data_IF_903279994856
#
_entry.id   IF_903279994856
#
_cell.length_a   1.000
_cell.length_b   1.000
_cell.length_c   1.000
_cell.angle_alpha   90.00
_cell.angle_beta   90.00
_cell.angle_gamma   90.00
#
_symmetry.space_group_name_H-M   'P 1'
#
loop_
_entity.id
_entity.type
_entity.pdbx_description
1 polymer ?
#
# COMPACT_ATOMS: atom_id res chain seq x y z
N UNK A 1 -34.81 1.66 -20.42
CA UNK A 1 -33.50 0.65 -19.61
C UNK A 1 -32.59 1.04 -19.76
N UNK A 2 -31.38 1.54 -18.99
CA UNK A 2 -30.62 1.92 -19.53
C UNK A 2 -29.47 1.09 -20.54
N UNK A 3 -28.90 1.21 -21.13
CA UNK A 3 -27.99 -0.10 -22.03
C UNK A 3 -27.28 -0.41 -21.29
N UNK A 4 -26.72 -1.58 -21.04
CA UNK A 4 -25.68 -2.82 -20.70
C UNK A 4 -24.45 -1.54 -20.28
N UNK A 5 -24.59 -1.55 -21.60
CA UNK A 5 -22.86 -0.79 -22.17
C UNK A 5 -22.72 0.69 -21.12
N UNK A 6 -23.81 1.49 -20.90
CA UNK A 6 -23.25 2.70 -19.62
C UNK A 6 -23.06 2.57 -18.66
N UNK A 7 -23.29 1.02 -18.00
CA UNK A 7 -23.70 0.82 -17.10
C UNK A 7 -21.95 0.18 -16.53
N UNK A 8 -21.38 -1.05 -17.46
CA UNK A 8 -20.23 -1.04 -17.67
C UNK A 8 -18.83 -0.41 -17.81
N UNK A 9 -19.42 0.51 -18.00
CA UNK A 9 -18.86 2.26 -18.67
C UNK A 9 -18.36 2.84 -17.29
N UNK A 10 -19.74 2.65 -16.55
CA UNK A 10 -19.27 3.45 -15.09
C UNK A 10 -18.25 2.55 -14.37
N UNK A 11 -18.51 1.44 -14.38
CA UNK A 11 -18.54 0.43 -13.64
C UNK A 11 -16.36 0.22 -14.13
N UNK A 12 -15.88 0.65 -15.31
CA UNK A 12 -14.83 0.31 -15.72
C UNK A 12 -13.76 1.64 -15.43
N UNK A 13 -14.64 2.81 -15.29
CA UNK A 13 -13.98 4.13 -15.11
C UNK A 13 -13.97 4.32 -13.36
N UNK A 14 -14.90 3.14 -12.47
CA UNK A 14 -14.92 2.89 -11.23
C UNK A 14 -13.60 1.81 -11.01
N UNK A 15 -13.22 0.83 -11.89
CA UNK A 15 -11.97 0.19 -12.21
C UNK A 15 -11.10 0.53 -12.19
N UNK A 16 -10.48 1.40 -13.24
CA UNK A 16 -9.71 2.30 -13.60
C UNK A 16 -8.85 3.14 -12.25
N UNK A 17 -9.75 4.11 -11.63
CA UNK A 17 -9.53 4.70 -10.47
C UNK A 17 -9.08 3.89 -9.33
N UNK A 18 -9.48 2.38 -8.75
CA UNK A 18 -8.98 1.63 -7.99
C UNK A 18 -8.03 0.99 -8.72
N UNK A 19 -7.56 0.94 -9.70
CA UNK A 19 -6.35 0.65 -10.11
C UNK A 19 -5.16 1.51 -9.90
N UNK A 20 -5.61 3.03 -10.70
CA UNK A 20 -4.36 3.89 -10.87
C UNK A 20 -4.22 4.14 -8.67
N UNK A 21 -5.27 4.46 -8.29
CA UNK A 21 -5.14 4.49 -6.96
C UNK A 21 -4.07 4.04 -6.10
N UNK A 22 -4.24 2.38 -6.34
CA UNK A 22 -3.54 1.33 -5.51
C UNK A 22 -2.06 1.08 -6.45
N UNK A 23 -1.93 2.38 -7.39
CA UNK A 23 -0.48 1.76 -7.81
C UNK A 23 0.68 2.70 -6.94
N UNK A 24 1.25 1.89 -6.42
CA UNK A 24 2.12 2.51 -5.11
C UNK A 24 3.28 3.55 -6.42
N UNK A 25 3.82 3.94 -7.49
CA UNK A 25 4.45 3.98 -7.72
C UNK A 25 4.20 5.55 -8.28
N UNK A 26 2.57 4.81 -8.43
CA UNK A 26 2.23 6.62 -8.59
C UNK A 26 1.88 7.41 -7.28
N UNK A 27 1.28 6.71 -6.06
CA UNK A 27 1.08 7.56 -4.71
C UNK A 27 2.51 7.91 -4.20
N UNK A 28 3.88 7.22 -4.56
CA UNK A 28 5.12 7.34 -4.26
C UNK A 28 5.31 8.98 -5.21
N UNK A 29 4.98 8.91 -6.36
CA UNK A 29 5.09 9.92 -7.17
C UNK A 29 4.60 11.23 -6.70
N UNK A 30 3.24 11.01 -6.22
CA UNK A 30 2.63 12.24 -5.65
C UNK A 30 3.07 12.79 -4.37
N UNK A 31 3.48 11.92 -3.46
CA UNK A 31 4.37 12.19 -2.04
C UNK A 31 5.28 12.60 -1.90
N UNK A 32 6.13 12.17 -3.15
CA UNK A 32 7.20 12.81 -3.09
C UNK A 32 7.66 13.94 -4.06
N UNK A 33 5.88 14.77 -4.44
CA UNK A 33 5.73 16.10 -5.35
C UNK A 33 6.60 15.82 -6.86
N UNK A 34 6.66 14.48 -7.14
CA UNK A 34 6.84 14.44 -8.49
C UNK A 34 5.53 15.07 -9.57
N UNK A 35 5.52 15.58 -10.46
CA UNK A 35 4.61 16.45 -10.73
C UNK A 35 3.94 17.84 -10.35
N UNK A 36 5.03 18.34 -9.22
CA UNK A 36 4.66 19.45 -8.74
C UNK A 36 3.20 20.19 -7.70
N UNK A 37 3.30 20.76 -7.46
CA UNK A 37 1.91 21.13 -6.51
C UNK A 37 0.64 20.51 -7.10
N UNK A 38 0.77 19.79 -8.19
CA UNK A 38 -0.69 19.63 -8.34
C UNK A 38 -0.41 18.20 -8.99
N UNK A 39 0.43 17.42 -8.33
CA UNK A 39 0.56 15.97 -8.60
C UNK A 39 -1.02 14.56 -8.22
N UNK A 40 -1.75 15.27 -7.31
CA UNK A 40 -2.75 14.62 -6.63
C UNK A 40 -3.72 14.93 -8.05
N UNK A 41 -3.82 15.94 -8.19
CA UNK A 41 -5.32 16.46 -9.52
C UNK A 41 -4.56 15.78 -10.76
N UNK A 42 -3.57 15.79 -11.03
CA UNK A 42 -2.83 15.37 -12.17
C UNK A 42 -3.10 13.51 -11.83
N UNK A 43 -3.16 12.78 -10.70
CA UNK A 43 -3.21 11.63 -10.60
C UNK A 43 -4.58 11.55 -10.75
N UNK A 44 -6.31 12.60 -10.31
CA UNK A 44 -7.11 12.16 -10.61
C UNK A 44 -7.84 12.14 -12.13
N UNK A 45 -7.14 13.44 -12.75
CA UNK A 45 -6.84 13.29 -14.23
C UNK A 45 -6.64 12.65 -15.24
N UNK A 46 -5.96 11.80 -14.85
CA UNK A 46 -5.34 10.75 -15.42
C UNK A 46 -5.98 9.27 -15.41
N UNK A 47 -6.90 9.08 -14.32
CA UNK A 47 -8.17 8.49 -14.15
C UNK A 47 -9.03 8.67 -15.14
N UNK A 48 -9.85 9.83 -16.17
CA UNK A 48 -10.19 10.67 -16.75
C UNK A 48 -9.72 10.38 -18.50
N UNK A 49 -8.08 10.43 -18.10
CA UNK A 49 -7.44 10.32 -19.24
C UNK A 49 -7.27 9.00 -19.85
N UNK A 50 -7.01 7.68 -19.23
CA UNK A 50 -6.91 6.06 -19.40
C UNK A 50 -8.21 5.85 -19.71
N UNK A 51 -9.54 6.21 -18.76
CA UNK A 51 -10.68 5.92 -19.31
C UNK A 51 -11.06 6.39 -20.91
N UNK A 52 -10.99 7.98 -21.30
CA UNK A 52 -11.10 8.15 -22.50
C UNK A 52 -10.23 7.28 -23.49
N UNK A 53 -9.23 7.06 -23.08
CA UNK A 53 -8.31 5.97 -24.11
C UNK A 53 -8.65 4.80 -24.04
N UNK A 54 -9.15 4.17 -23.19
CA UNK A 54 -9.92 2.57 -23.78
C UNK A 54 -11.07 2.89 -24.55
N UNK A 55 -11.99 3.80 -24.60
CA UNK A 55 -13.02 3.61 -24.89
C UNK A 55 -12.88 4.19 -26.36
N UNK A 56 -11.57 5.27 -26.65
CA UNK A 56 -11.56 5.69 -28.10
C UNK A 56 -10.61 4.61 -29.03
N UNK A 57 -10.28 3.66 -28.38
CA UNK A 57 -9.53 2.62 -28.80
C UNK A 57 -9.86 1.18 -28.88
N UNK A 58 -10.84 0.50 -29.23
CA UNK A 58 -11.56 -0.92 -28.37
C UNK A 58 -10.55 -1.89 -28.29
N UNK A 59 -9.65 -1.98 -28.77
CA UNK A 59 -8.24 -3.30 -28.90
C UNK A 59 -7.01 -2.53 -28.69
N UNK A 60 -6.82 -2.48 -27.56
CA UNK A 60 -5.22 -1.77 -26.83
C UNK A 60 -4.41 -3.21 -26.45
N UNK A 61 -3.42 -3.42 -26.87
CA UNK A 61 -2.79 -4.28 -26.01
C UNK A 61 -1.90 -3.53 -24.97
N UNK A 62 -1.70 -4.54 -24.17
CA UNK A 62 -0.83 -4.77 -22.88
C UNK A 62 0.44 -3.26 -23.07
N UNK A 63 0.83 -3.76 -23.74
CA UNK A 63 2.02 -2.63 -24.35
C UNK A 63 1.89 -1.27 -24.79
N UNK A 64 0.60 -0.79 -25.54
CA UNK A 64 0.17 0.54 -25.84
C UNK A 64 -0.32 0.79 -24.72
N UNK A 65 -1.41 0.19 -23.33
CA UNK A 65 -0.95 0.76 -22.17
C UNK A 65 -0.44 1.03 -21.66
N UNK A 66 0.95 0.55 -21.41
CA UNK A 66 2.25 0.78 -20.66
C UNK A 66 2.97 1.56 -20.88
N UNK A 67 3.23 1.62 -22.77
CA UNK A 67 3.90 3.29 -23.10
C UNK A 67 2.74 4.10 -22.67
N UNK A 68 1.61 4.30 -23.18
CA UNK A 68 0.59 5.62 -22.56
C UNK A 68 1.15 5.72 -21.35
N UNK A 69 1.01 4.99 -20.44
CA UNK A 69 1.42 4.91 -19.06
C UNK A 69 2.69 6.34 -18.58
N UNK A 70 3.45 5.36 -19.26
CA UNK A 70 4.72 5.50 -19.09
C UNK A 70 5.39 7.15 -19.88
N UNK A 71 4.84 6.88 -20.66
CA UNK A 71 4.80 8.46 -21.12
C UNK A 71 3.76 9.84 -20.52
N UNK A 72 2.87 8.79 -19.98
CA UNK A 72 1.94 10.34 -18.78
C UNK A 72 2.61 10.74 -18.21
N UNK A 73 3.36 9.79 -17.48
CA UNK A 73 4.50 9.87 -15.70
C UNK A 73 5.15 10.27 -16.59
N UNK A 74 5.98 10.25 -17.30
CA UNK A 74 7.16 11.26 -17.31
C UNK A 74 6.65 12.57 -17.79
N UNK A 75 5.47 12.82 -18.59
CA UNK A 75 5.35 13.60 -18.63
C UNK A 75 4.61 14.57 -17.79
N UNK A 76 3.92 14.32 -17.28
CA UNK A 76 3.27 14.82 -16.36
C UNK A 76 3.79 14.46 -14.76
N UNK A 77 4.59 13.84 -14.51
CA UNK A 77 4.98 13.09 -13.20
C UNK A 77 6.71 13.74 -13.53
N UNK A 78 7.29 13.83 -13.76
CA UNK A 78 8.51 13.84 -14.24
C UNK A 78 9.30 12.76 -13.91
N UNK A 79 8.53 11.33 -14.16
CA UNK A 79 9.23 10.41 -13.68
C UNK A 79 9.31 9.14 -14.32
N UNK A 80 9.97 7.87 -14.25
CA UNK A 80 10.67 6.92 -15.10
C UNK A 80 10.45 5.94 -13.90
N UNK A 81 8.96 4.87 -14.31
CA UNK A 81 8.74 3.49 -13.68
C UNK A 81 9.49 2.31 -14.49
N UNK A 82 10.32 2.14 -14.20
CA UNK A 82 11.13 0.86 -14.57
C UNK A 82 10.63 -0.83 -13.59
N UNK A 83 10.22 -0.69 -12.64
CA UNK A 83 9.57 -1.30 -11.64
C UNK A 83 9.06 -2.95 -12.14
N UNK A 84 8.43 -2.67 -13.32
CA UNK A 84 7.72 -3.95 -14.27
C UNK A 84 6.24 -3.26 -13.76
N UNK A 85 6.27 -2.71 -13.07
CA UNK A 85 4.49 -2.16 -12.03
C UNK A 85 3.65 -1.77 -13.06
N UNK A 86 4.45 -0.85 -14.36
CA UNK A 86 4.12 -0.37 -15.38
C UNK A 86 3.25 -1.56 -16.50
N UNK A 87 3.69 -2.82 -16.62
CA UNK A 87 2.82 -4.16 -17.23
C UNK A 87 1.73 -4.67 -16.67
N UNK A 88 2.14 -4.64 -15.13
CA UNK A 88 0.66 -5.04 -14.27
C UNK A 88 -0.29 -4.33 -14.27
N UNK A 89 -0.07 -2.89 -14.43
CA UNK A 89 -1.79 -1.99 -14.08
C UNK A 89 -1.98 -1.72 -15.46
N UNK A 90 -1.43 -2.25 -16.59
CA UNK A 90 -1.78 -2.20 -18.06
C UNK A 90 -2.25 -3.45 -18.50
N UNK A 91 -2.09 -4.61 -18.09
CA UNK A 91 -2.50 -5.49 -17.61
C UNK A 91 -4.26 -5.64 -17.02
N UNK A 92 -4.27 -5.47 -15.85
CA UNK A 92 -4.69 -5.62 -14.97
C UNK A 92 -6.43 -4.72 -15.68
N UNK A 93 -5.98 -2.85 -16.38
CA UNK A 93 -6.66 -2.36 -16.83
C UNK A 93 -7.37 -3.07 -18.15
N UNK A 94 -6.32 -3.71 -19.02
CA UNK A 94 -6.49 -4.09 -20.30
C UNK A 94 -8.15 -5.21 -19.81
N UNK A 95 -7.79 -6.06 -18.61
CA UNK A 95 -8.98 -7.23 -18.17
C UNK A 95 -10.06 -6.71 -17.76
N UNK A 96 -9.79 -5.72 -17.01
CA UNK A 96 -11.46 -5.09 -16.95
C UNK A 96 -12.25 -4.44 -18.01
N UNK A 97 -11.56 -3.86 -18.90
CA UNK A 97 -12.20 -3.33 -20.45
C UNK A 97 -12.58 -4.44 -20.77
N UNK A 98 -11.64 -5.50 -20.83
CA UNK A 98 -12.44 -7.03 -21.53
C UNK A 98 -13.67 -7.07 -21.11
N UNK A 99 -13.63 -7.44 -19.66
CA UNK A 99 -15.36 -7.92 -19.01
C UNK A 99 -16.16 -6.47 -19.15
N UNK A 100 -15.79 -5.66 -19.74
CA UNK A 100 -17.25 -3.99 -19.92
C UNK A 100 -17.15 -4.65 -21.97
N UNK A 101 -16.44 -5.11 -22.62
CA UNK A 101 -16.93 -5.72 -23.59
C UNK A 101 -17.82 -6.83 -23.96
N UNK A 102 -17.52 -8.11 -22.94
CA UNK A 102 -18.17 -8.54 -23.12
C UNK A 102 -19.34 -9.00 -22.54
N UNK A 103 -19.90 -7.56 -21.55
CA UNK A 103 -21.38 -6.88 -20.94
C UNK A 103 -21.41 -8.09 -19.50
N UNK A 104 -20.25 -8.64 -18.87
CA UNK A 104 -19.92 -9.07 -17.89
C UNK A 104 -20.25 -8.10 -16.33
N UNK A 105 -20.42 -7.62 -16.58
CA UNK A 105 -21.36 -6.77 -15.53
C UNK A 105 -21.04 -6.34 -14.01
N UNK A 106 -21.79 -7.68 -13.49
CA UNK A 106 -21.10 -8.42 -12.34
C UNK A 106 -19.75 -8.88 -12.46
N UNK A 107 -19.12 -9.26 -12.94
CA UNK A 107 -17.85 -10.21 -13.12
C UNK A 107 -17.00 -8.74 -12.78
N UNK A 108 -17.60 -7.68 -13.30
CA UNK A 108 -16.62 -6.12 -13.79
C UNK A 108 -16.47 -5.38 -12.08
N UNK A 109 -18.04 -5.58 -11.62
CA UNK A 109 -18.07 -4.93 -10.55
C UNK A 109 -17.69 -5.61 -9.44
N UNK A 110 -17.22 -7.09 -9.25
CA UNK A 110 -16.83 -8.05 -8.09
C UNK A 110 -14.98 -8.11 -8.36
N UNK A 111 -14.54 -7.73 -9.33
CA UNK A 111 -13.40 -6.90 -9.99
C UNK A 111 -13.12 -6.24 -8.89
N UNK A 112 -13.69 -4.94 -9.16
CA UNK A 112 -13.72 -3.65 -8.85
C UNK A 112 -13.60 -3.72 -7.24
N UNK A 113 -14.84 -4.50 -7.19
CA UNK A 113 -15.02 -4.78 -5.43
C UNK A 113 -13.92 -5.38 -4.85
N UNK A 114 -12.74 -6.79 -4.75
CA UNK A 114 -11.52 -7.23 -4.71
C UNK A 114 -10.90 -6.08 -4.50
N UNK A 115 -10.50 -5.70 -6.08
CA UNK A 115 -9.07 -4.53 -5.49
C UNK A 115 -9.24 -3.45 -4.85
N UNK A 116 -10.68 -2.83 -4.48
CA UNK A 116 -11.18 -1.95 -3.69
C UNK A 116 -10.71 -2.42 -1.97
N UNK A 117 -11.03 -3.52 -1.69
CA UNK A 117 -10.82 -4.49 -0.61
C UNK A 117 -9.42 -4.68 -0.28
N UNK A 118 -8.65 -5.04 -1.26
CA UNK A 118 -7.50 -5.58 -1.14
C UNK A 118 -6.30 -3.71 -0.82
N UNK A 119 -6.97 -2.73 -1.52
CA UNK A 119 -6.47 -1.52 -1.17
C UNK A 119 -6.62 -0.92 -0.05
N UNK A 120 -7.78 -1.30 0.61
CA UNK A 120 -8.36 -0.99 1.87
C UNK A 120 -7.02 -1.46 3.54
N UNK A 121 -7.03 -2.36 3.06
CA UNK A 121 -5.93 -3.77 3.69
C UNK A 121 -4.62 -3.50 3.91
N UNK A 122 -4.31 -3.15 2.33
CA UNK A 122 -2.51 -2.25 2.31
C UNK A 122 -2.77 -0.93 3.11
N UNK A 123 -3.77 0.19 2.59
CA UNK A 123 -3.76 0.83 2.96
C UNK A 123 -3.77 1.23 4.44
N UNK A 124 -4.30 0.30 5.21
CA UNK A 124 -4.54 -0.13 6.62
C UNK A 124 -3.72 -0.15 7.37
N UNK A 125 -2.22 -0.90 6.58
CA UNK A 125 -1.10 -1.75 6.85
C UNK A 125 -0.34 -0.27 7.14
N UNK A 126 -0.26 -0.03 6.36
CA UNK A 126 0.65 1.22 6.14
C UNK A 126 0.16 2.94 7.00
N UNK A 127 -1.30 2.62 7.79
CA UNK A 127 -1.44 3.49 8.52
C UNK A 127 -1.42 3.25 10.06
N UNK A 128 -0.97 2.21 10.55
CA UNK A 128 -0.82 0.96 11.36
C UNK A 128 0.48 1.41 11.88
N UNK A 129 1.59 2.30 11.44
CA UNK A 129 3.08 2.47 11.64
C UNK A 129 2.52 3.50 12.49
N UNK A 130 1.48 4.24 13.24
CA UNK A 130 1.34 4.45 14.83
C UNK A 130 0.61 4.12 15.85
N UNK A 131 0.69 3.82 17.37
CA UNK A 131 -0.23 3.36 17.97
C UNK A 131 -1.27 4.12 18.52
N UNK A 132 -2.47 4.26 17.83
CA UNK A 132 -3.85 4.89 18.86
C UNK A 132 -5.08 4.19 18.47
N UNK A 133 -5.41 3.21 19.36
CA UNK A 133 -6.63 2.95 19.92
C UNK A 133 -8.02 3.25 19.14
N UNK A 134 -8.37 2.19 18.70
CA UNK A 134 -10.59 1.95 18.74
C UNK A 134 -10.82 2.05 17.75
N UNK A 135 -11.35 0.82 17.57
CA UNK A 135 -12.88 0.37 17.26
C UNK A 135 -12.46 -1.10 17.64
N UNK A 136 -13.05 -1.81 18.62
CA UNK A 136 -13.13 -3.27 19.13
C UNK A 136 -14.45 -3.08 19.01
N UNK A 137 -15.40 -3.84 18.89
CA UNK A 137 -16.84 -3.68 19.15
C UNK A 137 -17.25 -3.55 20.31
N UNK A 138 -18.77 -3.32 20.65
CA UNK A 138 -19.77 -3.00 21.37
C UNK A 138 -19.90 -4.69 21.82
N UNK A 139 -19.36 -5.27 23.20
CA UNK A 139 -20.37 -6.30 23.57
C UNK A 139 -21.03 -5.59 25.16
N UNK A 140 -21.87 -5.79 25.65
CA UNK A 140 -22.35 -5.55 26.54
C UNK A 140 -22.28 -6.10 27.55
N UNK A 141 -21.99 -5.53 28.76
CA UNK A 141 -21.60 -6.26 29.97
C UNK A 141 -23.04 -6.52 30.99
N UNK A 142 -23.38 -7.88 31.30
CA UNK A 142 -23.71 -7.94 32.64
C UNK A 142 -23.07 -8.85 33.30
N UNK A 143 -22.55 -8.31 34.58
CA UNK A 143 -22.11 -8.81 35.86
C UNK A 143 -23.08 -9.45 36.63
N UNK A 144 -22.22 -10.39 37.55
CA UNK A 144 -22.65 -9.85 39.10
C UNK A 144 -21.65 -10.45 40.05
N UNK A 145 -21.82 -9.77 40.89
CA UNK A 145 -20.60 -9.99 42.07
C UNK A 145 -20.41 -10.74 42.55
N UNK A 146 -18.98 -11.00 43.54
CA UNK A 146 -19.05 -11.37 44.75
C UNK A 146 -17.68 -11.76 45.44
N UNK A 147 -17.28 -10.49 46.90
CA UNK A 147 -16.34 -11.28 47.52
C UNK A 147 -16.65 -11.92 48.36
N UNK A 148 -15.11 -12.49 49.06
CA UNK A 148 -14.28 -11.55 50.00
C UNK A 148 -13.07 -12.33 50.18
N UNK A 149 -12.43 -12.19 51.29
CA UNK A 149 -11.25 -11.88 51.64
C UNK A 149 -10.47 -12.85 52.50
N UNK A 150 -9.04 -12.65 52.33
CA UNK A 150 -7.56 -13.20 53.32
C UNK A 150 -7.91 -15.12 53.28
N UNK A 151 -6.58 -15.00 53.38
CA UNK A 151 -6.09 -16.42 53.86
C UNK A 151 -4.36 -16.29 53.03
N UNK A 152 -3.18 -16.02 54.57
CA UNK A 152 -1.83 -16.10 54.30
C UNK A 152 -1.49 -17.51 54.14
N UNK A 153 -0.66 -18.29 53.71
CA UNK A 153 0.30 -19.29 54.52
C UNK A 153 1.50 -19.27 53.34
N UNK A 154 2.87 -19.55 54.05
CA UNK A 154 4.07 -19.10 53.38
C UNK A 154 4.85 -20.67 53.20
N UNK A 155 5.70 -20.40 52.19
CA UNK A 155 6.53 -21.20 52.06
C UNK A 155 7.01 -22.09 50.86
N UNK A 156 7.92 -23.18 50.25
CA UNK A 156 9.42 -22.84 50.24
C UNK A 156 9.72 -22.71 48.82
N UNK A 157 11.49 -21.63 48.56
CA UNK A 157 12.02 -22.22 47.98
C UNK A 157 12.83 -23.86 48.24
N UNK A 158 13.82 -24.52 47.79
CA UNK A 158 14.99 -23.96 46.91
C UNK A 158 15.02 -25.41 45.69
N UNK A 159 16.43 -25.87 45.35
CA UNK A 159 17.72 -25.35 45.04
C UNK A 159 18.23 -25.95 44.08
N UNK A 160 19.45 -25.22 43.24
CA UNK A 160 20.55 -25.58 42.69
C UNK A 160 21.32 -24.11 42.13
N UNK A 161 22.47 -23.94 42.30
CA UNK A 161 23.63 -24.29 42.37
C UNK A 161 24.41 -24.48 40.94
N UNK A 162 25.35 -23.36 40.31
CA UNK A 162 26.29 -23.51 40.99
C UNK A 162 27.38 -21.87 40.03
N UNK A 163 28.15 -21.74 41.10
CA UNK A 163 29.65 -20.98 40.78
C UNK A 163 30.47 -21.55 39.92
N UNK A 164 31.10 -20.51 39.12
CA UNK A 164 33.04 -20.04 38.92
C UNK A 164 32.94 -18.81 38.06
N UNK A 165 33.21 -17.74 38.14
CA UNK A 165 34.70 -17.36 38.49
C UNK A 165 35.67 -17.57 36.89
N UNK A 166 35.78 -16.14 36.44
CA UNK A 166 36.73 -16.78 35.63
C UNK A 166 37.41 -15.05 34.95
N UNK A 167 38.63 -14.48 35.02
CA UNK A 167 38.82 -13.66 34.33
C UNK A 167 39.38 -13.26 33.01
N UNK A 168 39.10 -12.27 32.33
CA UNK A 168 39.52 -12.35 31.00
C UNK A 168 39.64 -11.10 30.54
N UNK A 169 40.62 -10.08 30.44
CA UNK A 169 41.46 -8.44 30.01
C UNK A 169 40.33 -8.43 28.76
N UNK A 170 40.16 -6.57 28.60
CA UNK A 170 39.88 -6.14 27.36
C UNK A 170 41.24 -5.35 26.77
N UNK A 171 41.85 -5.79 25.72
CA UNK A 171 42.52 -5.61 24.82
C UNK A 171 42.03 -3.75 24.54
N UNK A 172 43.09 -2.98 25.02
CA UNK A 172 43.14 -1.54 24.79
C UNK A 172 43.82 -1.28 23.27
N UNK A 173 42.89 -0.16 21.98
CA UNK A 173 43.73 -0.08 20.93
C UNK A 173 43.35 1.56 21.15
N UNK A 174 44.41 1.96 21.47
CA UNK A 174 44.91 3.39 21.79
C UNK A 174 45.65 3.81 20.33
N UNK A 175 45.85 4.75 19.27
CA UNK A 175 46.26 5.53 18.86
C UNK A 175 46.96 4.65 17.43
N UNK A 176 46.52 4.47 16.10
CA UNK A 176 47.42 5.43 15.04
C UNK A 176 46.71 7.09 14.64
N UNK A 177 47.57 7.85 15.34
CA UNK A 177 47.56 9.28 15.04
C UNK A 177 48.89 8.80 13.16
N UNK A 178 47.70 9.26 12.48
CA UNK A 178 48.43 10.08 11.11
C UNK A 178 47.44 11.10 10.24
N UNK A 179 47.79 12.28 10.34
CA UNK A 179 47.88 13.36 9.14
C UNK A 179 47.28 13.96 9.02
N UNK A 180 46.73 15.27 9.77
CA UNK A 180 46.34 16.44 10.31
C UNK A 180 47.49 17.17 9.82
N UNK A 181 48.29 17.41 8.96
CA UNK A 181 48.65 18.53 8.54
C UNK A 181 48.32 19.27 6.87
N UNK A 182 47.70 19.73 6.40
CA UNK A 182 48.04 21.25 5.72
C UNK A 182 47.29 22.67 5.75
N UNK A 183 48.33 23.57 5.70
CA UNK A 183 48.44 24.38 5.39
C UNK A 183 47.81 25.81 6.70
N UNK A 184 47.89 26.78 6.82
CA UNK A 184 47.88 28.06 6.98
C UNK A 184 48.79 28.53 8.75
#
# INVERSE_FOLDING_TARGET
MAAPMEETRGLFGQGVRAVLGSWAALQIAVEHGFGGAHGREKAEWMVGAVEQYFHSNAALEPDEVEDFLAEVLNNEFDTIIEDGSLAEVSQQLQSLFAHCQLGEGPALAEAIARLTHWQQEVGRAATQARPAEGSSSEEEEERPEEVPAAGSQAGPAPPWGTREVGAGTPPPSTLEQLGWSQDM
#
